data_IF_815981738251
#
_entry.id   IF_815981738251
#
_cell.length_a   1.000
_cell.length_b   1.000
_cell.length_c   1.000
_cell.angle_alpha   90.00
_cell.angle_beta   90.00
_cell.angle_gamma   90.00
#
_symmetry.space_group_name_H-M   'P 1'
#
loop_
_entity.id
_entity.type
_entity.pdbx_description
1 polymer ?
#
# COMPACT_ATOMS: atom_id res chain seq x y z
N UNK A 1 5.29 -1.19 34.42
CA UNK A 1 5.08 -2.41 33.94
C UNK A 1 4.20 -2.32 32.82
N UNK A 2 4.78 -1.67 31.56
CA UNK A 2 4.11 -0.55 30.72
C UNK A 2 3.77 -1.91 29.25
N UNK A 3 2.77 -2.41 29.13
CA UNK A 3 3.02 -3.17 27.86
C UNK A 3 2.88 -2.83 26.46
N UNK A 4 3.99 -4.13 26.15
CA UNK A 4 4.44 -4.21 24.87
C UNK A 4 3.66 -4.72 23.99
N UNK A 5 3.18 -3.56 23.35
CA UNK A 5 2.41 -3.77 21.82
C UNK A 5 3.55 -4.92 21.14
N UNK A 6 3.02 -6.06 21.01
CA UNK A 6 3.98 -6.56 19.98
C UNK A 6 3.56 -6.23 18.83
N UNK A 7 4.45 -5.41 18.43
CA UNK A 7 5.22 -5.46 16.74
C UNK A 7 4.95 -6.50 16.45
N UNK A 8 4.17 -7.96 15.71
CA UNK A 8 4.32 -8.59 15.16
C UNK A 8 5.64 -7.85 13.95
N UNK A 9 7.33 -8.23 14.43
CA UNK A 9 7.80 -7.54 13.39
C UNK A 9 7.87 -8.71 12.32
N UNK A 10 6.81 -8.26 11.50
CA UNK A 10 6.40 -8.98 10.01
C UNK A 10 7.59 -8.43 9.58
N UNK A 11 9.29 -9.24 8.84
CA UNK A 11 10.02 -8.86 8.28
C UNK A 11 9.63 -9.72 6.74
N UNK A 12 9.39 -8.68 5.67
CA UNK A 12 9.11 -9.23 4.57
C UNK A 12 10.60 -8.72 4.03
N UNK A 13 11.68 -8.27 4.29
CA UNK A 13 12.78 -8.10 3.54
C UNK A 13 13.14 -9.77 2.85
N UNK A 14 13.24 -9.55 1.55
CA UNK A 14 14.06 -10.50 0.77
C UNK A 14 12.64 -11.37 0.03
N UNK A 15 11.08 -11.62 1.08
CA UNK A 15 9.88 -11.82 0.33
C UNK A 15 9.35 -11.41 -0.90
N UNK A 16 8.27 -11.82 -1.37
CA UNK A 16 7.97 -11.61 -2.81
C UNK A 16 6.42 -11.49 -3.11
N UNK A 17 6.20 -10.46 -3.35
CA UNK A 17 4.72 -9.85 -3.11
C UNK A 17 4.20 -10.13 -4.37
N UNK A 18 3.50 -11.70 -4.62
CA UNK A 18 2.97 -11.75 -5.79
C UNK A 18 1.55 -11.33 -5.71
N UNK A 19 1.22 -10.34 -6.95
CA UNK A 19 -0.18 -9.86 -7.12
C UNK A 19 -1.07 -10.69 -7.95
N UNK A 20 -0.97 -11.89 -8.67
CA UNK A 20 -1.82 -12.94 -9.21
C UNK A 20 -2.09 -14.02 -7.77
N UNK A 21 -1.10 -14.45 -7.15
CA UNK A 21 -1.83 -15.27 -5.77
C UNK A 21 -2.41 -14.06 -4.93
N UNK A 22 -2.48 -13.20 -4.52
CA UNK A 22 -2.82 -12.29 -4.21
C UNK A 22 -4.68 -11.90 -4.67
N UNK A 23 -4.75 -11.80 -5.68
CA UNK A 23 -5.93 -11.75 -6.53
C UNK A 23 -6.64 -13.26 -6.15
N UNK A 24 -6.38 -14.14 -6.64
CA UNK A 24 -6.66 -15.49 -6.09
C UNK A 24 -6.92 -15.59 -4.79
N UNK A 25 -6.51 -15.46 -3.97
CA UNK A 25 -6.69 -15.57 -2.49
C UNK A 25 -7.97 -14.62 -1.97
N UNK A 26 -7.62 -12.97 -2.41
CA UNK A 26 -9.00 -12.54 -1.85
C UNK A 26 -9.96 -13.06 -2.63
N UNK A 27 -10.60 -13.86 -3.69
CA UNK A 27 -11.84 -13.97 -3.81
C UNK A 27 -11.67 -15.43 -2.92
N UNK A 28 -11.37 -15.83 -2.03
CA UNK A 28 -11.58 -17.45 -1.07
C UNK A 28 -11.45 -16.77 0.06
N UNK A 29 -10.94 -15.78 0.74
CA UNK A 29 -10.31 -15.20 1.71
C UNK A 29 -10.18 -13.34 2.36
N UNK A 30 -11.33 -12.84 2.79
CA UNK A 30 -11.09 -11.75 2.88
C UNK A 30 -10.07 -11.06 3.99
N UNK A 31 -9.15 -11.91 4.41
CA UNK A 31 -7.86 -11.73 6.10
C UNK A 31 -6.65 -11.78 4.62
N UNK A 32 -7.11 -11.76 3.72
CA UNK A 32 -5.86 -11.46 2.86
C UNK A 32 -5.25 -10.50 2.78
N UNK A 33 -6.65 -9.35 2.54
CA UNK A 33 -6.75 -7.80 2.66
C UNK A 33 -5.77 -7.23 3.85
N UNK A 34 -6.00 -8.25 4.97
CA UNK A 34 -5.19 -7.65 5.70
C UNK A 34 -3.76 -7.73 6.26
N UNK A 35 -3.14 -9.01 5.47
CA UNK A 35 -2.01 -8.98 5.19
C UNK A 35 -1.13 -8.32 4.20
N UNK A 36 -2.42 -7.99 2.74
CA UNK A 36 -2.11 -6.92 1.65
C UNK A 36 -1.86 -5.70 2.85
N UNK A 37 -2.35 -5.17 3.06
CA UNK A 37 -2.35 -3.92 4.35
C UNK A 37 -1.31 -4.04 4.97
N UNK A 38 -0.75 -4.96 5.81
CA UNK A 38 0.24 -5.19 6.17
C UNK A 38 1.57 -4.81 5.13
N UNK A 39 1.85 -5.54 4.35
CA UNK A 39 2.88 -5.24 2.96
C UNK A 39 3.04 -4.00 2.61
N UNK A 40 2.07 -2.96 2.35
CA UNK A 40 1.89 -1.80 2.06
C UNK A 40 2.13 -1.22 2.90
N UNK A 41 1.42 -1.14 4.32
CA UNK A 41 2.41 -0.26 5.46
C UNK A 41 3.65 -0.60 6.06
N UNK A 42 4.07 -1.97 5.56
CA UNK A 42 5.67 -2.09 5.86
C UNK A 42 6.80 -1.54 4.12
N UNK A 43 6.17 -1.36 3.11
CA UNK A 43 6.69 -0.79 1.88
C UNK A 43 6.65 0.84 2.33
N UNK A 44 5.77 1.69 2.92
CA UNK A 44 5.65 2.83 3.09
C UNK A 44 6.33 3.09 4.08
N UNK A 45 6.29 2.50 5.10
CA UNK A 45 7.50 2.47 6.58
C UNK A 45 9.21 2.56 5.78
N UNK A 46 9.71 2.05 5.18
CA UNK A 46 10.43 1.71 4.63
C UNK A 46 11.11 2.77 3.51
N UNK A 47 10.06 3.17 2.96
CA UNK A 47 9.96 4.64 1.83
C UNK A 47 10.54 5.54 2.63
N UNK A 48 9.82 5.53 3.94
CA UNK A 48 9.92 7.13 4.91
C UNK A 48 11.51 6.93 5.46
N UNK A 49 11.67 5.63 5.96
CA UNK A 49 12.90 6.09 6.36
C UNK A 49 14.42 5.97 5.41
N UNK A 50 14.49 6.37 4.31
CA UNK A 50 15.10 6.55 3.14
C UNK A 50 15.81 5.40 2.90
N UNK A 51 15.86 4.05 3.13
CA UNK A 51 16.32 2.82 2.67
C UNK A 51 15.73 2.09 1.23
N UNK A 52 16.54 1.39 0.84
CA UNK A 52 16.68 0.40 -0.34
C UNK A 52 14.95 -0.45 0.06
N UNK A 53 14.27 -0.53 -0.72
CA UNK A 53 13.28 -1.12 -0.95
C UNK A 53 13.35 -2.37 -0.81
N UNK A 54 13.32 -3.41 0.05
CA UNK A 54 14.00 -4.86 0.09
C UNK A 54 12.96 -5.67 0.00
N UNK A 55 11.67 -5.89 -1.05
CA UNK A 55 10.62 -6.23 -1.58
C UNK A 55 11.02 -6.27 -2.66
N UNK A 56 10.29 -8.13 -3.37
CA UNK A 56 10.32 -7.94 -5.06
C UNK A 56 8.79 -7.70 -4.92
N UNK A 57 8.20 -7.20 -5.92
CA UNK A 57 6.30 -7.58 -6.49
C UNK A 57 6.71 -8.08 -7.58
N UNK A 58 5.95 -9.53 -7.46
CA UNK A 58 5.61 -9.76 -9.19
C UNK A 58 4.42 -9.77 -9.40
N UNK A 59 4.07 -9.58 -10.77
CA UNK A 59 2.83 -9.85 -11.29
C UNK A 59 3.09 -9.84 -12.76
N UNK A 60 1.76 -9.32 -13.62
CA UNK A 60 2.09 -8.94 -14.76
C UNK A 60 2.13 -7.36 -15.18
N UNK A 61 2.85 -7.08 -16.16
CA UNK A 61 3.87 -5.87 -15.96
C UNK A 61 2.33 -4.74 -15.94
N UNK A 62 1.35 -4.38 -15.96
CA UNK A 62 0.40 -2.88 -15.61
C UNK A 62 -0.26 -3.53 -14.21
N UNK A 63 -0.18 -4.50 -13.43
CA UNK A 63 -0.59 -4.74 -12.25
C UNK A 63 0.40 -3.89 -11.35
N UNK A 64 2.24 -4.27 -11.85
CA UNK A 64 3.55 -3.94 -11.26
C UNK A 64 3.02 -2.60 -11.64
N UNK A 65 3.30 -1.74 -12.56
CA UNK A 65 2.99 -0.50 -13.00
C UNK A 65 2.07 0.06 -11.78
N UNK A 66 0.39 -0.42 -11.89
CA UNK A 66 -0.37 0.30 -11.50
C UNK A 66 -0.48 -0.11 -9.61
N UNK A 67 0.21 -1.02 -9.34
CA UNK A 67 0.89 -1.37 -7.86
C UNK A 67 1.38 0.12 -7.67
N UNK A 68 2.55 -0.19 -8.12
CA UNK A 68 3.49 1.20 -7.75
C UNK A 68 3.15 2.47 -7.50
N UNK A 69 2.40 2.86 -8.89
CA UNK A 69 1.79 4.18 -8.76
C UNK A 69 1.00 4.46 -7.61
N UNK A 70 0.01 3.81 -7.02
CA UNK A 70 -0.62 3.51 -6.43
C UNK A 70 0.02 3.57 -5.03
N UNK A 71 0.94 2.91 -4.59
CA UNK A 71 1.65 2.88 -3.52
C UNK A 71 2.26 3.98 -3.40
N UNK A 72 3.17 5.09 -4.40
CA UNK A 72 3.52 6.02 -4.51
C UNK A 72 2.54 7.58 -4.17
N UNK A 73 1.48 7.42 -4.34
CA UNK A 73 0.56 8.20 -4.22
C UNK A 73 -0.35 8.21 -3.09
N UNK A 74 -0.31 7.25 -2.26
CA UNK A 74 0.00 6.99 -0.73
C UNK A 74 0.62 7.55 0.12
N UNK A 75 2.01 7.33 -0.60
CA UNK A 75 2.91 7.91 0.53
C UNK A 75 3.15 9.49 0.38
N UNK A 76 3.10 10.16 -0.61
CA UNK A 76 2.55 11.54 -1.42
C UNK A 76 0.84 12.31 -0.82
N UNK A 77 -0.04 11.28 -0.68
CA UNK A 77 -1.02 11.94 0.08
C UNK A 77 -0.57 11.77 2.00
N UNK A 78 0.07 11.14 2.86
CA UNK A 78 0.34 11.48 3.53
C UNK A 78 1.48 12.38 3.99
N UNK A 79 2.45 12.41 2.82
CA UNK A 79 3.48 13.94 2.74
C UNK A 79 2.74 15.02 3.20
N UNK A 80 1.20 14.64 2.22
CA UNK A 80 0.54 16.41 2.31
C UNK A 80 -0.04 16.57 3.27
N UNK A 81 -0.64 15.44 4.33
CA UNK A 81 -1.37 15.26 4.69
C UNK A 81 -0.42 15.96 6.14
N UNK A 82 0.92 15.29 6.09
CA UNK A 82 1.81 15.93 7.37
C UNK A 82 2.48 17.54 7.09
N UNK A 83 2.27 17.71 6.06
CA UNK A 83 3.01 19.56 5.91
C UNK A 83 1.38 20.36 5.96
N UNK A 84 0.09 20.10 5.68
CA UNK A 84 -0.67 20.93 5.31
C UNK A 84 -1.81 20.47 6.03
N UNK A 85 -2.33 19.36 6.58
CA UNK A 85 -2.91 18.84 7.59
C UNK A 85 -4.24 18.16 6.47
N UNK A 86 -5.55 17.67 7.11
CA UNK A 86 -6.28 16.81 6.22
C UNK A 86 -7.47 17.90 5.84
N UNK A 87 -7.50 19.19 5.97
CA UNK A 87 -8.54 20.58 5.67
C UNK A 87 -8.21 21.26 4.74
N UNK A 88 -6.59 21.31 4.04
CA UNK A 88 -6.32 22.24 3.14
C UNK A 88 -6.89 21.40 1.54
N UNK A 89 -6.87 22.75 0.66
CA UNK A 89 -7.69 22.12 -0.56
C UNK A 89 -6.02 21.36 -1.03
N UNK A 90 -5.26 21.67 -1.27
CA UNK A 90 -3.74 20.61 -1.52
C UNK A 90 -3.89 19.21 -1.15
N UNK A 91 -4.87 19.11 0.25
CA UNK A 91 -4.51 17.41 0.73
C UNK A 91 -5.80 17.00 0.11
N UNK A 92 -6.90 17.66 0.06
CA UNK A 92 -8.21 16.99 -0.75
C UNK A 92 -7.73 16.64 -2.20
N UNK A 93 -6.88 17.91 -2.99
CA UNK A 93 -6.53 17.78 -4.19
C UNK A 93 -5.45 16.27 -4.43
N UNK A 94 -4.43 15.73 -3.84
CA UNK A 94 -3.90 14.93 -3.55
C UNK A 94 -4.44 13.54 -3.13
N UNK A 95 -5.74 13.72 -2.19
CA UNK A 95 -6.34 12.82 -1.96
C UNK A 95 -7.52 12.00 -3.23
N UNK A 96 -7.63 13.03 -4.01
CA UNK A 96 -8.59 12.90 -5.39
C UNK A 96 -7.20 12.05 -6.31
N UNK A 97 -5.89 12.33 -6.55
CA UNK A 97 -4.91 11.57 -7.36
C UNK A 97 -5.30 9.97 -6.48
N UNK A 98 -5.21 10.34 -5.46
CA UNK A 98 -5.10 8.56 -4.54
C UNK A 98 -6.26 8.06 -5.11
N UNK A 99 -7.14 8.36 -4.93
CA UNK A 99 -8.46 8.06 -5.25
C UNK A 99 -8.69 7.29 -7.14
N UNK A 100 -8.44 8.18 -7.90
CA UNK A 100 -8.42 7.58 -9.19
C UNK A 100 -6.89 6.65 -9.42
N UNK A 101 -5.80 6.42 -8.87
CA UNK A 101 -4.94 5.57 -8.48
C UNK A 101 -5.21 4.28 -8.12
N UNK A 102 -5.81 4.05 -6.75
CA UNK A 102 -6.86 3.17 -6.70
C UNK A 102 -7.65 2.32 -7.45
N UNK A 103 -8.36 3.18 -7.78
CA UNK A 103 -9.87 2.50 -8.63
C UNK A 103 -8.70 1.93 -10.01
N UNK A 104 -8.17 2.57 -10.63
CA UNK A 104 -7.24 2.15 -11.87
C UNK A 104 -6.79 0.78 -11.47
N UNK A 105 -5.79 0.56 -10.51
CA UNK A 105 -5.00 -0.54 -9.68
C UNK A 105 -6.33 -1.68 -9.38
N UNK A 106 -7.01 -1.33 -8.80
CA UNK A 106 -8.30 -2.36 -8.24
C UNK A 106 -8.96 -3.16 -9.69
N UNK A 107 -9.24 -2.47 -10.51
CA UNK A 107 -9.74 -2.43 -12.12
C UNK A 107 -8.99 -3.04 -12.66
N UNK A 108 -7.78 -3.25 -13.07
CA UNK A 108 -6.62 -3.62 -13.65
C UNK A 108 -5.78 -4.40 -13.05
N UNK A 109 -6.13 -4.79 -11.84
CA UNK A 109 -5.27 -5.85 -11.24
C UNK A 109 -6.14 -6.87 -10.39
N UNK A 110 -7.67 -6.52 -10.37
CA UNK A 110 -8.34 -6.94 -9.81
C UNK A 110 -8.26 -7.42 -7.95
N UNK A 111 -7.54 -6.65 -7.61
CA UNK A 111 -7.30 -6.79 -5.94
C UNK A 111 -7.78 -5.45 -5.41
N UNK A 112 -8.36 -5.30 -4.13
CA UNK A 112 -8.87 -3.97 -3.69
C UNK A 112 -7.65 -3.63 -2.90
N UNK A 113 -7.58 -2.34 -3.09
CA UNK A 113 -6.53 -1.53 -2.28
C UNK A 113 -7.15 -1.78 -0.79
N UNK A 114 -6.56 -2.39 0.12
CA UNK A 114 -6.86 -2.63 1.41
C UNK A 114 -6.64 -0.87 2.35
N UNK A 115 -6.22 -0.02 2.19
CA UNK A 115 -6.19 1.12 3.05
C UNK A 115 -7.28 2.07 2.04
N UNK A 116 -8.34 2.47 3.18
CA UNK A 116 -9.03 3.34 2.73
C UNK A 116 -8.82 4.48 3.75
N UNK A 117 -8.50 5.95 3.58
CA UNK A 117 -8.51 6.87 4.15
C UNK A 117 -9.33 8.06 3.70
#
# INVERSE_FOLDING_TARGET
MYARLIYMNIDFENEVLDLTALREEQQLNENILNVFAAWIQYLLSKMYKGRRIPVRVRGNRIEVERFTDTLVNEKRYMDYIKKYGLDDPMTYKQKSKLDVAIKRFEREAGINWPIRN
#
